data_IF_528767662224
#
_entry.id   IF_528767662224
#
_cell.length_a   1.000
_cell.length_b   1.000
_cell.length_c   1.000
_cell.angle_alpha   90.00
_cell.angle_beta   90.00
_cell.angle_gamma   90.00
#
_symmetry.space_group_name_H-M   'P 1'
#
loop_
_entity.id
_entity.type
_entity.pdbx_description
1 polymer ?
#
# COMPACT_ATOMS: atom_id res chain seq x y z
N UNK A 1 28.89 -37.62 27.16
CA UNK A 1 29.16 -37.81 25.80
C UNK A 1 27.85 -37.41 24.98
N UNK A 2 27.85 -36.41 23.82
CA UNK A 2 26.42 -35.97 23.15
C UNK A 2 26.59 -37.02 21.83
N UNK A 3 25.54 -38.11 21.39
CA UNK A 3 25.95 -39.02 20.72
C UNK A 3 25.66 -38.12 19.09
N UNK A 4 26.48 -38.63 18.46
CA UNK A 4 27.01 -37.90 17.05
C UNK A 4 25.35 -38.18 16.74
N UNK A 5 25.24 -36.74 15.71
CA UNK A 5 23.79 -36.82 15.34
C UNK A 5 24.22 -37.04 13.95
N UNK A 6 23.61 -38.42 13.56
CA UNK A 6 23.97 -39.11 12.11
C UNK A 6 24.23 -37.72 11.31
N UNK A 7 24.33 -38.55 10.34
CA UNK A 7 25.27 -37.83 9.22
C UNK A 7 23.80 -37.75 8.59
N UNK A 8 23.45 -36.60 8.15
CA UNK A 8 22.23 -36.49 6.98
C UNK A 8 22.67 -36.52 5.85
N UNK A 9 22.79 -37.89 5.38
CA UNK A 9 22.94 -38.04 3.53
C UNK A 9 21.62 -37.53 2.93
N UNK A 10 22.32 -36.85 2.14
CA UNK A 10 21.56 -36.44 1.00
C UNK A 10 19.94 -36.40 0.51
N UNK A 11 19.64 -34.93 1.71
CA UNK A 11 18.51 -34.57 0.92
C UNK A 11 18.28 -32.91 1.54
N UNK A 12 17.90 -32.27 0.56
CA UNK A 12 17.40 -31.12 1.05
C UNK A 12 17.06 -30.39 1.96
N UNK A 13 17.72 -29.07 2.84
CA UNK A 13 17.44 -28.49 3.82
C UNK A 13 16.52 -27.97 4.34
N UNK A 14 15.33 -29.25 5.07
CA UNK A 14 14.30 -29.23 5.41
C UNK A 14 13.97 -28.09 6.39
N UNK A 15 13.67 -26.73 5.66
CA UNK A 15 13.11 -25.75 6.85
C UNK A 15 12.72 -26.38 7.66
N UNK A 16 12.86 -26.50 9.48
CA UNK A 16 11.78 -26.44 10.92
C UNK A 16 10.28 -25.88 10.29
N UNK A 17 9.61 -26.70 10.31
CA UNK A 17 8.05 -26.13 9.97
C UNK A 17 7.47 -24.65 10.79
N UNK A 18 8.20 -24.59 11.93
CA UNK A 18 7.96 -23.05 12.77
C UNK A 18 8.65 -22.05 11.94
N UNK A 19 9.99 -22.29 11.17
CA UNK A 19 10.65 -20.94 10.60
C UNK A 19 9.91 -20.85 9.05
N UNK A 20 9.69 -21.97 8.50
CA UNK A 20 8.56 -22.27 7.21
C UNK A 20 7.60 -21.02 7.72
N UNK A 21 6.68 -21.20 8.37
CA UNK A 21 5.45 -20.84 9.13
C UNK A 21 5.75 -18.73 8.96
N UNK A 22 6.73 -19.12 9.52
CA UNK A 22 7.26 -17.83 10.25
C UNK A 22 7.53 -16.70 8.42
N UNK A 23 8.55 -17.32 8.39
CA UNK A 23 9.05 -16.97 6.48
C UNK A 23 7.85 -16.59 5.53
N UNK A 24 6.55 -17.34 5.90
CA UNK A 24 5.38 -17.09 5.51
C UNK A 24 4.54 -15.98 5.48
N UNK A 25 4.57 -15.40 6.94
CA UNK A 25 4.14 -14.72 7.40
C UNK A 25 4.44 -13.03 7.83
N UNK A 26 5.75 -13.41 8.06
CA UNK A 26 6.43 -12.31 8.62
C UNK A 26 6.29 -10.89 7.63
N UNK A 27 6.20 -11.02 5.98
CA UNK A 27 6.78 -10.21 5.32
C UNK A 27 5.52 -9.28 4.83
N UNK A 28 4.25 -9.24 5.68
CA UNK A 28 2.44 -9.05 5.82
C UNK A 28 3.08 -7.38 5.40
N UNK A 29 3.58 -6.86 6.73
CA UNK A 29 3.66 -5.33 6.67
C UNK A 29 4.74 -4.85 5.34
N UNK A 30 5.77 -5.54 5.39
CA UNK A 30 6.96 -5.03 4.27
C UNK A 30 6.32 -4.72 2.66
N UNK A 31 5.56 -5.95 2.61
CA UNK A 31 4.47 -5.67 1.34
C UNK A 31 3.68 -4.30 1.30
N UNK A 32 3.12 -4.27 2.40
CA UNK A 32 2.33 -3.08 2.51
C UNK A 32 3.23 -1.78 2.18
N UNK A 33 4.13 -1.86 2.97
CA UNK A 33 5.20 -0.39 2.61
C UNK A 33 5.64 -0.67 1.39
N UNK A 34 6.32 -1.76 1.14
CA UNK A 34 6.47 -1.89 -0.44
C UNK A 34 5.26 -1.04 -1.63
N UNK A 35 4.24 -1.69 -1.19
CA UNK A 35 3.10 -1.00 -2.16
C UNK A 35 2.96 0.51 -2.59
N UNK A 36 3.12 1.10 -0.64
CA UNK A 36 2.75 2.44 -0.60
C UNK A 36 4.13 3.13 -1.06
N UNK A 37 5.29 3.11 -1.10
CA UNK A 37 6.51 3.38 -1.29
C UNK A 37 6.51 3.35 -2.83
N UNK A 38 6.31 2.22 -3.64
CA UNK A 38 6.04 2.12 -4.87
C UNK A 38 5.05 3.54 -5.75
N UNK A 39 3.99 3.49 -5.07
CA UNK A 39 3.01 4.50 -5.27
C UNK A 39 2.99 5.94 -4.95
N UNK A 40 4.43 6.18 -4.19
CA UNK A 40 4.42 7.77 -3.61
C UNK A 40 5.83 8.13 -4.65
N UNK A 41 4.92 8.98 -5.53
CA UNK A 41 5.44 10.22 -6.37
C UNK A 41 6.39 11.98 -5.89
N UNK A 42 5.82 11.77 -4.33
CA UNK A 42 5.81 12.65 -3.26
C UNK A 42 7.41 12.93 -3.27
N UNK A 43 8.22 14.19 -3.71
CA UNK A 43 9.52 14.08 -3.00
C UNK A 43 9.41 14.27 -1.54
N UNK A 44 10.82 13.50 -0.94
CA UNK A 44 10.32 13.53 0.85
C UNK A 44 10.40 15.72 0.99
N UNK A 45 9.49 15.87 1.88
CA UNK A 45 9.10 17.27 2.58
C UNK A 45 10.09 17.45 3.98
N UNK A 46 10.57 18.65 3.69
CA UNK A 46 11.61 19.57 5.09
C UNK A 46 10.82 19.00 6.42
N UNK A 47 9.80 19.15 6.56
CA UNK A 47 8.81 19.32 7.26
C UNK A 47 8.06 17.60 7.63
N UNK A 48 8.89 17.36 8.89
CA UNK A 48 8.43 15.54 9.07
C UNK A 48 6.81 15.46 9.64
N UNK A 49 6.00 16.50 9.97
CA UNK A 49 4.59 16.34 9.76
C UNK A 49 3.94 16.00 8.30
N UNK A 50 4.30 16.98 7.17
CA UNK A 50 4.23 16.52 5.96
C UNK A 50 4.38 15.49 5.46
N UNK A 51 5.59 14.98 5.71
CA UNK A 51 5.84 13.36 5.59
C UNK A 51 5.26 12.46 6.14
N UNK A 52 4.74 12.49 7.36
CA UNK A 52 3.51 11.68 8.07
C UNK A 52 2.18 11.57 7.20
N UNK A 53 2.03 13.17 7.16
CA UNK A 53 0.38 13.10 6.60
C UNK A 53 0.16 12.50 4.83
N UNK A 54 1.49 12.68 4.37
CA UNK A 54 1.54 11.63 2.94
C UNK A 54 1.60 10.41 3.27
N UNK A 55 2.59 9.78 4.25
CA UNK A 55 2.60 8.52 4.29
C UNK A 55 1.20 7.55 4.64
N UNK A 56 0.31 8.47 5.52
CA UNK A 56 -0.95 8.29 5.93
C UNK A 56 -1.86 8.17 4.41
N UNK A 57 -1.83 9.27 3.68
CA UNK A 57 -2.56 8.65 2.53
C UNK A 57 -2.03 7.83 1.69
N UNK A 58 -0.65 7.57 1.66
CA UNK A 58 -0.09 6.38 0.76
C UNK A 58 -0.99 5.25 1.13
N UNK A 59 -0.81 4.73 2.35
CA UNK A 59 -1.61 3.87 3.03
C UNK A 59 -3.41 3.60 3.00
N UNK A 60 -3.70 5.04 2.90
CA UNK A 60 -4.85 4.57 2.68
C UNK A 60 -5.53 4.50 1.48
N UNK A 61 -4.87 5.19 0.55
CA UNK A 61 -4.95 4.63 -1.05
C UNK A 61 -4.75 3.22 -1.17
N UNK A 62 -3.52 2.61 -0.90
CA UNK A 62 -3.46 1.18 -1.03
C UNK A 62 -4.90 0.12 -0.15
N UNK A 63 -4.98 0.78 1.16
CA UNK A 63 -6.11 0.15 1.62
C UNK A 63 -7.85 0.20 0.93
N UNK A 64 -7.91 1.35 0.56
CA UNK A 64 -9.04 1.80 -0.63
C UNK A 64 -9.00 0.67 -1.19
N UNK A 65 -7.58 0.98 -2.09
CA UNK A 65 -7.67 -0.25 -3.40
C UNK A 65 -8.05 -1.67 -3.31
N UNK A 66 -7.39 -1.88 -2.31
CA UNK A 66 -7.35 -3.48 -1.35
C UNK A 66 -9.09 -4.14 -1.29
N UNK A 67 -10.02 -3.06 -0.96
CA UNK A 67 -11.11 -2.90 -0.97
C UNK A 67 -12.31 -3.11 -1.74
N UNK A 68 -11.67 -2.29 -2.65
CA UNK A 68 -12.33 -2.31 -4.32
C UNK A 68 -12.44 -3.38 -5.00
N UNK A 69 -11.19 -3.77 -4.77
CA UNK A 69 -10.74 -5.00 -5.48
C UNK A 69 -11.27 -5.95 -4.91
N UNK A 70 -11.56 -6.56 -3.55
CA UNK A 70 -12.48 -7.30 -2.65
C UNK A 70 -13.49 -7.49 -3.01
N UNK A 71 -14.55 -6.14 -3.22
CA UNK A 71 -15.54 -5.89 -3.16
C UNK A 71 -16.42 -6.28 -4.97
N UNK A 72 -15.53 -5.56 -5.73
CA UNK A 72 -16.21 -4.75 -7.14
C UNK A 72 -15.37 -6.39 -7.83
N UNK A 73 -14.25 -7.24 -7.64
CA UNK A 73 -14.05 -7.96 -8.50
C UNK A 73 -13.01 -7.63 -9.57
N UNK A 74 -13.56 -6.37 -9.79
CA UNK A 74 -13.05 -6.06 -11.01
C UNK A 74 -11.46 -5.87 -10.95
N UNK A 75 -10.63 -6.33 -12.31
CA UNK A 75 -9.51 -6.00 -12.89
C UNK A 75 -9.28 -4.63 -13.48
N UNK A 76 -8.98 -3.54 -12.16
CA UNK A 76 -8.21 -2.57 -12.12
C UNK A 76 -6.59 -2.25 -11.71
N UNK A 77 -5.67 -1.56 -12.47
CA UNK A 77 -5.02 -1.34 -11.76
C UNK A 77 -4.61 -0.53 -10.83
N UNK A 78 -3.88 -0.25 -9.77
CA UNK A 78 -3.55 0.49 -8.73
C UNK A 78 -3.61 1.83 -8.75
N UNK A 79 -3.05 2.59 -10.52
CA UNK A 79 -2.48 3.21 -11.00
C UNK A 79 -3.63 4.24 -11.44
N UNK A 80 -4.56 3.47 -12.26
CA UNK A 80 -5.88 3.48 -12.41
C UNK A 80 -6.90 3.87 -11.74
N UNK A 81 -6.93 3.22 -10.71
CA UNK A 81 -7.84 3.09 -9.92
C UNK A 81 -7.95 4.32 -9.14
N UNK A 82 -6.20 4.93 -8.61
CA UNK A 82 -5.90 6.71 -8.12
C UNK A 82 -6.51 7.29 -9.26
N UNK A 83 -6.23 7.68 -10.19
CA UNK A 83 -6.65 8.44 -11.28
C UNK A 83 -8.07 8.34 -11.78
N UNK A 84 -9.01 7.53 -11.47
CA UNK A 84 -10.33 7.52 -11.30
C UNK A 84 -10.94 8.19 -9.80
N UNK A 85 -10.33 8.03 -9.18
CA UNK A 85 -10.59 8.79 -7.31
C UNK A 85 -10.06 10.49 -7.84
N UNK A 86 -9.14 10.76 -8.22
CA UNK A 86 -8.73 12.00 -8.18
C UNK A 86 -9.86 12.79 -9.15
N UNK A 87 -9.93 11.94 -10.82
CA UNK A 87 -11.23 12.87 -11.02
C UNK A 87 -12.45 13.03 -10.32
N UNK A 88 -12.58 11.74 -9.72
CA UNK A 88 -14.07 11.85 -8.85
C UNK A 88 -13.90 13.23 -8.03
N UNK A 89 -12.95 13.17 -7.21
CA UNK A 89 -12.40 14.22 -6.04
C UNK A 89 -12.94 15.45 -6.82
N UNK A 90 -11.76 15.63 -8.00
CA UNK A 90 -12.10 17.13 -8.46
C UNK A 90 -13.13 17.51 -9.13
N UNK A 91 -14.12 16.84 -9.89
CA UNK A 91 -15.26 17.11 -10.19
C UNK A 91 -16.04 17.74 -8.98
N UNK A 92 -16.61 17.44 -7.68
CA UNK A 92 -16.92 17.75 -6.77
C UNK A 92 -16.48 18.90 -6.02
N UNK A 93 -15.30 19.00 -6.10
CA UNK A 93 -14.45 20.40 -5.81
C UNK A 93 -14.92 21.89 -6.70
N UNK A 94 -14.81 21.07 -8.26
CA UNK A 94 -15.21 22.25 -9.41
C UNK A 94 -16.47 22.77 -9.03
N UNK A 95 -17.53 22.17 -8.86
CA UNK A 95 -18.90 22.88 -8.69
C UNK A 95 -18.98 24.10 -7.58
N UNK A 96 -18.36 23.96 -6.47
CA UNK A 96 -18.49 25.04 -5.14
C UNK A 96 -17.60 25.80 -5.31
N UNK A 97 -16.33 25.59 -6.46
CA UNK A 97 -15.62 26.64 -6.20
C UNK A 97 -15.99 28.01 -7.85
N UNK A 98 -16.73 27.23 -8.63
CA UNK A 98 -17.30 27.76 -9.76
C UNK A 98 -18.19 28.72 -9.35
N UNK A 99 -19.50 28.31 -8.07
CA UNK A 99 -20.10 28.97 -8.19
C UNK A 99 -20.17 30.01 -6.58
N UNK A 100 -18.25 29.81 -5.99
CA UNK A 100 -18.12 30.90 -5.19
C UNK A 100 -17.82 31.85 -6.04
N UNK A 101 -16.54 31.72 -7.00
CA UNK A 101 -15.98 32.75 -7.67
C UNK A 101 -17.06 33.82 -8.71
N UNK A 102 -18.43 32.75 -9.13
CA UNK A 102 -19.44 33.70 -9.28
C UNK A 102 -20.17 34.69 -8.34
N UNK A 103 -20.50 34.08 -7.05
CA UNK A 103 -20.90 35.02 -5.87
C UNK A 103 -19.93 36.10 -5.79
N UNK A 104 -18.92 36.01 -5.57
CA UNK A 104 -17.51 36.79 -5.44
C UNK A 104 -17.63 38.06 -6.31
N UNK A 105 -17.33 37.57 -7.72
CA UNK A 105 -16.56 38.56 -8.46
C UNK A 105 -17.88 38.92 -9.28
N UNK A 106 -19.28 38.50 -9.67
CA UNK A 106 -20.10 39.26 -10.32
C UNK A 106 -21.30 39.26 -9.16
#
# INVERSE_FOLDING_TARGET
MHSNVAALSNTIKKLPKTIAYYNETKFGVNILYDLARKGSSIVPPKRWPLQVFYKLLDFTGVNRYIIYKEVTTVKISRREYIQKLIEEHSKNDAEPLCNEIVTKFF
#
